data_IF_953837604996
#
_entry.id   IF_953837604996
#
_cell.length_a   1.000
_cell.length_b   1.000
_cell.length_c   1.000
_cell.angle_alpha   90.00
_cell.angle_beta   90.00
_cell.angle_gamma   90.00
#
_symmetry.space_group_name_H-M   'P 1'
#
loop_
_entity.id
_entity.type
_entity.pdbx_description
1 polymer ?
#
# COMPACT_ATOMS: atom_id res chain seq x y z
N UNK A 1 -20.54 14.07 -13.10
CA UNK A 1 -21.27 12.85 -13.35
C UNK A 1 -21.74 12.75 -11.67
N UNK A 2 -23.14 12.54 -11.85
CA UNK A 2 -22.98 11.96 -10.22
C UNK A 2 -23.33 10.39 -10.03
N UNK A 3 -22.30 9.80 -9.48
CA UNK A 3 -22.13 8.55 -9.40
C UNK A 3 -23.32 7.73 -8.87
N UNK A 4 -24.34 7.15 -9.32
CA UNK A 4 -25.43 7.06 -9.07
C UNK A 4 -25.26 5.44 -8.26
N UNK A 5 -25.30 5.11 -6.95
CA UNK A 5 -25.03 4.11 -5.86
C UNK A 5 -26.31 2.88 -6.85
N UNK A 6 -25.54 1.60 -6.39
CA UNK A 6 -26.45 0.71 -6.20
C UNK A 6 -27.52 0.34 -4.82
N UNK A 7 -28.57 -0.11 -5.21
CA UNK A 7 -29.12 -0.92 -4.27
C UNK A 7 -28.44 -1.42 -3.00
N UNK A 8 -27.94 -1.95 -3.42
CA UNK A 8 -26.46 -2.61 -2.23
C UNK A 8 -25.73 -1.79 -1.44
N UNK A 9 -24.65 -0.76 -2.33
CA UNK A 9 -24.12 0.41 -1.69
C UNK A 9 -25.08 1.55 -1.09
N UNK A 10 -26.00 1.57 -0.98
CA UNK A 10 -26.78 2.56 -0.50
C UNK A 10 -26.97 1.52 0.58
N UNK A 11 -27.46 0.23 0.93
CA UNK A 11 -27.88 -0.41 2.23
C UNK A 11 -26.51 -0.67 3.08
N UNK A 12 -24.96 -0.78 2.75
CA UNK A 12 -23.86 -0.60 3.49
C UNK A 12 -23.80 0.44 4.10
N UNK A 13 -24.38 1.40 3.04
CA UNK A 13 -23.90 3.19 3.86
C UNK A 13 -24.93 3.28 4.96
N UNK A 14 -26.05 2.63 4.73
CA UNK A 14 -27.02 3.30 5.71
C UNK A 14 -26.87 2.29 7.12
N UNK A 15 -26.33 1.12 6.83
CA UNK A 15 -25.79 0.08 7.87
C UNK A 15 -24.56 0.75 8.65
N UNK A 16 -23.92 1.56 8.18
CA UNK A 16 -22.51 1.78 8.65
C UNK A 16 -22.64 3.20 9.51
N UNK A 17 -23.62 4.07 8.61
CA UNK A 17 -24.22 5.27 9.15
C UNK A 17 -24.99 5.11 10.32
N UNK A 18 -25.62 4.24 10.14
CA UNK A 18 -26.76 4.21 11.95
C UNK A 18 -26.52 3.89 12.88
N UNK A 19 -24.88 3.39 13.12
CA UNK A 19 -24.25 3.21 14.26
C UNK A 19 -24.53 2.11 15.35
N UNK A 20 -25.26 1.17 14.64
CA UNK A 20 -25.73 0.27 15.16
C UNK A 20 -25.30 -1.62 15.39
N UNK A 21 -24.27 -0.89 14.59
CA UNK A 21 -23.46 -2.34 13.92
C UNK A 21 -22.88 -3.40 15.01
N UNK A 22 -23.57 -4.34 15.45
CA UNK A 22 -23.19 -5.07 16.63
C UNK A 22 -21.77 -5.71 16.73
N UNK A 23 -21.20 -5.30 17.75
CA UNK A 23 -19.55 -5.98 17.81
C UNK A 23 -19.86 -7.94 17.93
N UNK A 24 -19.19 -8.21 17.19
CA UNK A 24 -18.69 -9.75 16.91
C UNK A 24 -18.35 -10.12 18.17
N UNK A 25 -19.02 -11.38 18.28
CA UNK A 25 -18.33 -12.64 19.33
C UNK A 25 -16.78 -12.71 19.88
N UNK A 26 -16.26 -12.98 20.52
CA UNK A 26 -14.89 -13.01 20.13
C UNK A 26 -13.52 -12.01 19.77
N UNK A 27 -14.42 -10.80 19.47
CA UNK A 27 -13.56 -9.46 18.92
C UNK A 27 -12.10 -9.46 19.35
N UNK A 28 -11.28 -9.96 20.61
CA UNK A 28 -9.84 -9.99 21.09
C UNK A 28 -9.64 -10.99 19.63
N UNK A 29 -9.75 -12.06 19.68
CA UNK A 29 -9.14 -13.23 19.03
C UNK A 29 -9.62 -12.59 17.05
N UNK A 30 -10.47 -11.95 16.34
CA UNK A 30 -10.66 -11.59 15.01
C UNK A 30 -9.77 -10.67 15.31
N UNK A 31 -9.53 -9.44 16.28
CA UNK A 31 -8.38 -8.21 16.08
C UNK A 31 -6.72 -9.16 15.57
N UNK A 32 -6.73 -9.90 16.46
CA UNK A 32 -5.25 -10.46 16.81
C UNK A 32 -5.34 -11.31 15.15
N UNK A 33 -6.23 -12.58 14.92
CA UNK A 33 -6.29 -12.94 13.17
C UNK A 33 -5.89 -11.48 12.49
N UNK A 34 -6.90 -10.35 12.03
CA UNK A 34 -6.87 -9.80 11.00
C UNK A 34 -5.47 -9.11 11.09
N UNK A 35 -5.13 -8.79 12.25
CA UNK A 35 -3.51 -8.34 12.32
C UNK A 35 -2.36 -9.32 12.09
N UNK A 36 -2.84 -10.68 11.91
CA UNK A 36 -1.33 -11.46 11.45
C UNK A 36 -1.48 -11.55 10.01
N UNK A 37 -2.51 -11.74 9.64
CA UNK A 37 -2.97 -11.32 8.06
C UNK A 37 -2.28 -10.39 7.20
N UNK A 38 -2.36 -9.12 7.93
CA UNK A 38 -1.92 -7.79 7.55
C UNK A 38 -0.08 -7.63 7.84
N UNK A 39 0.08 -8.64 8.90
CA UNK A 39 1.48 -8.95 9.21
C UNK A 39 1.95 -9.28 7.87
N UNK A 40 1.93 -10.79 7.48
CA UNK A 40 1.72 -11.72 7.12
C UNK A 40 2.06 -10.91 5.22
N UNK A 41 0.98 -10.44 4.69
CA UNK A 41 1.02 -10.03 3.47
C UNK A 41 1.85 -9.04 3.42
N UNK A 42 2.30 -7.79 4.33
CA UNK A 42 3.09 -7.27 4.18
C UNK A 42 4.36 -7.29 4.12
N UNK A 43 5.07 -8.42 5.21
CA UNK A 43 6.10 -9.24 4.96
C UNK A 43 6.66 -9.97 3.85
N UNK A 44 5.38 -10.21 2.64
CA UNK A 44 5.50 -11.58 1.48
C UNK A 44 6.19 -10.13 0.47
N UNK A 45 7.27 -11.20 0.43
CA UNK A 45 8.38 -9.94 -0.48
C UNK A 45 8.68 -11.23 -2.03
N UNK A 46 8.63 -10.33 -2.92
CA UNK A 46 8.92 -10.93 -4.49
C UNK A 46 9.92 -10.23 -4.89
N UNK A 47 10.78 -11.16 -5.45
CA UNK A 47 11.75 -11.06 -6.25
C UNK A 47 11.55 -10.10 -8.09
N UNK A 48 11.78 -9.43 -8.35
CA UNK A 48 11.92 -9.17 -9.76
C UNK A 48 13.04 -8.73 -10.37
N UNK A 49 13.47 -8.77 -11.64
CA UNK A 49 14.69 -8.45 -12.24
C UNK A 49 14.15 -6.77 -13.17
N UNK A 50 14.99 -5.90 -12.96
CA UNK A 50 14.60 -4.80 -13.74
C UNK A 50 16.01 -4.71 -14.80
N UNK A 51 16.05 -4.06 -16.11
CA UNK A 51 17.20 -3.50 -16.65
C UNK A 51 17.17 -1.92 -16.25
N UNK A 52 18.03 -1.36 -16.16
CA UNK A 52 18.06 0.04 -15.96
C UNK A 52 19.36 0.21 -16.96
N UNK A 53 19.52 1.86 -17.91
CA UNK A 53 20.65 2.24 -18.11
C UNK A 53 21.72 2.33 -16.18
N UNK A 54 22.78 2.06 -17.16
CA UNK A 54 24.04 2.18 -16.22
C UNK A 54 24.17 3.42 -15.73
N UNK A 55 23.91 4.44 -16.80
CA UNK A 55 24.10 6.29 -16.03
C UNK A 55 23.37 6.26 -14.70
N UNK A 56 21.91 5.76 -15.05
CA UNK A 56 20.72 5.79 -13.96
C UNK A 56 21.54 5.38 -12.84
N UNK A 57 21.46 3.88 -12.97
CA UNK A 57 22.25 3.15 -11.32
C UNK A 57 23.61 4.14 -10.93
N UNK A 58 24.57 4.95 -11.40
CA UNK A 58 25.56 5.61 -10.70
C UNK A 58 24.79 6.99 -10.44
N UNK A 59 23.51 7.54 -10.81
CA UNK A 59 23.37 8.41 -10.23
C UNK A 59 22.46 8.25 -8.94
N UNK A 60 21.56 7.24 -9.06
CA UNK A 60 20.71 6.53 -7.77
C UNK A 60 21.93 5.95 -6.67
N UNK A 61 22.91 5.78 -7.36
CA UNK A 61 23.88 5.78 -5.99
C UNK A 61 24.30 6.60 -5.22
N UNK A 62 24.67 7.51 -6.03
CA UNK A 62 25.03 8.85 -5.83
C UNK A 62 23.78 9.84 -5.15
N UNK A 63 22.45 9.85 -5.07
CA UNK A 63 21.54 10.20 -4.72
C UNK A 63 21.34 9.36 -3.20
N UNK A 64 21.59 7.98 -3.07
CA UNK A 64 20.92 6.90 -1.93
C UNK A 64 22.52 7.01 -1.13
N UNK A 65 23.74 7.51 -1.58
CA UNK A 65 25.19 7.91 -0.57
C UNK A 65 24.47 9.39 0.14
N UNK A 66 23.76 10.96 -0.55
CA UNK A 66 23.42 11.44 -0.24
C UNK A 66 22.59 11.40 1.13
N UNK A 67 21.56 10.53 1.02
CA UNK A 67 20.50 10.19 2.11
C UNK A 67 20.95 9.32 2.77
N UNK A 68 22.12 8.73 2.83
CA UNK A 68 22.70 7.75 3.88
C UNK A 68 22.12 6.23 3.58
N UNK A 69 21.09 5.98 2.86
CA UNK A 69 20.12 5.09 2.69
C UNK A 69 20.76 4.34 1.62
N UNK A 70 21.10 2.80 1.58
CA UNK A 70 21.47 1.83 0.69
C UNK A 70 20.57 2.35 -0.80
N UNK A 71 21.09 2.29 -2.14
CA UNK A 71 20.33 2.71 -3.18
C UNK A 71 19.68 1.69 -3.66
N UNK A 72 19.75 0.24 -3.07
CA UNK A 72 18.44 -0.74 -3.61
C UNK A 72 17.16 -0.48 -2.83
N UNK A 73 17.48 0.30 -1.18
CA UNK A 73 16.72 0.39 -0.52
C UNK A 73 15.60 1.77 -1.34
N UNK A 74 16.35 2.90 -1.56
CA UNK A 74 15.63 4.00 -2.55
C UNK A 74 15.32 3.83 -3.47
N UNK A 75 15.27 2.77 -4.62
CA UNK A 75 14.96 2.20 -5.59
C UNK A 75 13.75 1.29 -4.81
N UNK A 76 13.52 0.71 -4.27
CA UNK A 76 12.41 -0.05 -3.49
C UNK A 76 11.19 0.89 -2.55
N UNK A 77 11.89 2.02 -1.96
CA UNK A 77 10.91 2.99 -1.70
C UNK A 77 10.31 3.78 -3.13
N UNK A 78 11.26 4.15 -4.02
CA UNK A 78 10.33 4.90 -5.21
C UNK A 78 9.39 4.05 -5.77
N UNK A 79 9.51 2.94 -5.90
CA UNK A 79 8.45 1.81 -6.84
C UNK A 79 7.58 1.95 -5.36
N UNK A 80 7.63 1.42 -3.91
CA UNK A 80 6.33 1.56 -3.04
C UNK A 80 5.76 2.93 -3.36
N UNK A 81 6.05 3.95 -3.33
CA UNK A 81 5.60 5.48 -3.77
C UNK A 81 4.91 5.23 -4.79
N UNK A 82 5.22 5.44 -5.71
CA UNK A 82 4.57 5.61 -7.23
C UNK A 82 3.56 4.09 -7.12
N UNK A 83 3.65 2.85 -6.63
CA UNK A 83 2.22 1.72 -6.28
C UNK A 83 1.23 2.55 -5.56
N UNK A 84 1.56 2.98 -4.52
CA UNK A 84 0.93 3.99 -3.66
C UNK A 84 0.19 5.37 -3.94
N UNK A 85 -0.12 5.90 -5.24
CA UNK A 85 -0.25 7.07 -5.53
C UNK A 85 0.60 8.30 -4.84
N UNK A 86 1.58 7.79 -3.77
CA UNK A 86 2.22 9.15 -3.55
C UNK A 86 3.04 9.86 -4.26
N UNK A 87 3.24 9.71 -5.55
CA UNK A 87 4.16 9.98 -6.47
C UNK A 87 3.48 9.89 -8.36
N UNK A 88 3.48 10.70 -8.76
CA UNK A 88 2.58 10.81 -10.37
C UNK A 88 3.76 10.77 -10.92
N UNK A 89 3.88 9.50 -12.14
CA UNK A 89 4.89 9.64 -13.90
C UNK A 89 3.79 10.74 -14.26
N UNK A 90 4.07 12.49 -14.53
CA UNK A 90 3.71 12.96 -15.95
C UNK A 90 4.04 12.49 -16.82
N UNK A 91 3.36 11.63 -18.41
CA UNK A 91 3.55 11.40 -19.25
C UNK A 91 3.66 12.52 -20.38
#
# INVERSE_FOLDING_TARGET
MTLKLTSEENTIIDYVESNNAPSINNLKNEKDRYKQIAIAQMSKKKAINIRLLESDIERIKAKSLSQGLPYQTLIGSLIHQYANDKIKLES
#
